data_IF_951913070858
#
_entry.id   IF_951913070858
#
_cell.length_a   1.000
_cell.length_b   1.000
_cell.length_c   1.000
_cell.angle_alpha   90.00
_cell.angle_beta   90.00
_cell.angle_gamma   90.00
#
_symmetry.space_group_name_H-M   'P 1'
#
loop_
_entity.id
_entity.type
_entity.pdbx_description
1 polymer ?
#
# COMPACT_ATOMS: atom_id res chain seq x y z
N UNK A 1 15.10 50.60 -6.17
CA UNK A 1 15.58 50.23 -5.05
C UNK A 1 16.04 48.25 -4.80
N UNK A 2 17.31 47.56 -4.82
CA UNK A 2 18.45 47.96 -4.03
C UNK A 2 17.50 47.04 -2.16
N UNK A 3 18.25 45.99 -2.16
CA UNK A 3 19.93 45.03 -2.40
C UNK A 3 19.41 43.71 -2.11
N UNK A 4 20.31 42.52 -2.56
CA UNK A 4 21.66 42.59 -3.06
C UNK A 4 22.92 43.18 -2.52
N UNK A 5 23.29 42.16 -1.81
CA UNK A 5 23.68 40.83 -2.06
C UNK A 5 24.29 40.23 -1.11
N UNK A 6 24.73 39.10 -0.22
CA UNK A 6 25.57 38.74 -1.11
C UNK A 6 26.26 37.21 -0.10
N UNK A 7 26.34 36.04 -0.88
CA UNK A 7 27.54 34.86 -0.31
C UNK A 7 28.72 35.40 -0.30
N UNK A 8 29.19 34.22 1.17
CA UNK A 8 30.63 33.76 0.70
C UNK A 8 30.61 32.41 1.47
N UNK A 9 31.90 31.61 0.10
CA UNK A 9 32.30 30.48 1.09
C UNK A 9 33.59 30.61 1.51
N UNK A 10 33.91 29.66 2.55
CA UNK A 10 34.93 28.76 2.31
C UNK A 10 35.56 28.45 3.37
N UNK A 11 36.27 26.73 3.31
CA UNK A 11 37.09 26.15 4.62
C UNK A 11 37.08 26.24 5.74
N UNK A 12 37.09 24.99 6.51
CA UNK A 12 37.45 24.74 8.08
C UNK A 12 37.32 23.37 8.39
N UNK A 13 37.92 22.52 7.94
CA UNK A 13 37.65 21.22 8.53
C UNK A 13 39.08 21.19 9.83
N UNK A 14 39.03 20.63 10.89
CA UNK A 14 39.71 20.27 12.05
C UNK A 14 39.80 19.18 11.91
N UNK A 15 40.71 18.07 11.92
CA UNK A 15 41.63 16.99 11.71
C UNK A 15 41.27 16.43 13.50
N UNK A 16 40.59 15.12 13.69
CA UNK A 16 41.00 14.48 14.94
C UNK A 16 41.69 13.27 14.63
N UNK A 17 43.01 12.93 15.21
CA UNK A 17 43.84 11.59 14.95
C UNK A 17 43.46 10.76 16.32
N UNK A 18 43.32 9.50 15.39
CA UNK A 18 43.64 8.45 15.58
C UNK A 18 43.92 7.98 17.16
N UNK A 19 42.77 6.93 17.65
CA UNK A 19 43.21 5.57 18.59
C UNK A 19 43.11 4.24 17.80
N UNK A 20 44.07 3.85 17.22
CA UNK A 20 43.87 2.60 16.82
C UNK A 20 43.39 1.46 17.86
N UNK A 21 42.88 0.74 18.08
CA UNK A 21 42.94 -0.45 19.03
C UNK A 21 42.50 -2.04 18.13
N UNK A 22 43.63 -2.59 18.18
CA UNK A 22 43.64 -4.23 17.05
C UNK A 22 42.86 -4.70 18.15
N UNK A 23 41.89 -4.94 18.38
CA UNK A 23 41.13 -6.43 19.06
C UNK A 23 41.65 -7.47 18.43
N UNK A 24 43.35 -8.15 18.99
CA UNK A 24 43.15 -9.42 18.66
C UNK A 24 42.20 -10.44 18.60
N UNK A 25 41.27 -11.03 17.82
CA UNK A 25 40.25 -11.67 17.97
C UNK A 25 40.70 -13.20 17.94
N UNK A 26 41.56 -13.44 18.77
CA UNK A 26 41.89 -15.19 19.24
C UNK A 26 40.80 -16.14 18.62
N UNK A 27 41.25 -16.70 17.58
CA UNK A 27 39.88 -18.12 17.41
C UNK A 27 40.10 -19.01 18.10
N UNK A 28 39.85 -18.44 19.75
CA UNK A 28 39.09 -19.52 20.48
C UNK A 28 38.27 -20.58 20.21
N UNK A 29 38.51 -22.06 19.55
CA UNK A 29 37.67 -22.86 19.63
C UNK A 29 37.43 -23.77 20.82
N UNK A 30 36.68 -22.72 21.69
CA UNK A 30 36.22 -23.21 22.84
C UNK A 30 34.66 -23.75 22.32
N UNK A 31 34.59 -25.10 22.42
CA UNK A 31 33.73 -25.88 22.37
C UNK A 31 32.63 -25.70 23.74
N UNK A 32 32.05 -24.48 23.68
CA UNK A 32 30.97 -24.20 24.20
C UNK A 32 29.84 -25.11 24.27
N UNK A 33 29.89 -25.62 24.71
CA UNK A 33 28.70 -26.89 25.06
C UNK A 33 27.86 -25.64 26.01
N UNK A 34 26.59 -25.08 25.41
CA UNK A 34 25.42 -24.09 25.78
C UNK A 34 25.23 -24.73 26.83
N UNK A 35 24.77 -24.43 27.50
CA UNK A 35 23.78 -25.00 29.13
C UNK A 35 22.62 -25.51 28.25
N UNK A 36 22.08 -26.55 28.50
CA UNK A 36 20.83 -26.97 28.09
C UNK A 36 19.92 -26.14 27.86
N UNK A 37 19.63 -25.53 28.90
CA UNK A 37 18.65 -24.64 29.76
C UNK A 37 18.62 -23.42 28.57
N UNK A 38 19.52 -22.71 27.66
CA UNK A 38 19.97 -21.95 27.04
C UNK A 38 19.64 -22.61 25.72
N UNK A 39 20.03 -23.18 25.06
CA UNK A 39 19.30 -24.18 23.96
C UNK A 39 17.77 -24.75 23.74
N UNK A 40 17.19 -25.08 25.06
CA UNK A 40 16.10 -25.16 25.52
C UNK A 40 15.36 -23.72 25.48
N UNK A 41 15.41 -22.77 25.99
CA UNK A 41 15.05 -21.45 25.89
C UNK A 41 15.17 -20.51 24.61
N UNK A 42 16.33 -20.91 23.82
CA UNK A 42 16.71 -20.53 22.29
C UNK A 42 15.15 -21.39 21.04
N UNK A 43 15.06 -22.62 21.41
CA UNK A 43 13.83 -23.37 20.84
C UNK A 43 12.62 -23.14 21.07
N UNK A 44 12.64 -22.56 22.97
CA UNK A 44 11.06 -22.01 22.95
C UNK A 44 11.12 -20.56 22.41
N UNK A 45 12.00 -19.96 22.41
CA UNK A 45 11.94 -18.70 21.78
C UNK A 45 11.35 -19.15 20.23
N UNK A 46 11.91 -19.86 19.42
CA UNK A 46 11.85 -19.47 18.08
C UNK A 46 10.44 -20.62 17.78
N UNK A 47 10.05 -21.53 18.58
CA UNK A 47 8.69 -22.12 18.73
C UNK A 47 8.03 -20.90 18.49
N UNK A 48 8.00 -20.25 19.48
CA UNK A 48 7.30 -19.29 19.87
C UNK A 48 6.93 -17.79 18.63
N UNK A 49 8.10 -17.67 18.17
CA UNK A 49 8.16 -16.78 17.10
C UNK A 49 7.20 -17.24 15.70
N UNK A 50 7.74 -18.63 15.16
CA UNK A 50 7.11 -19.41 13.92
C UNK A 50 5.63 -19.76 14.40
N UNK A 51 5.11 -19.65 15.57
CA UNK A 51 3.48 -20.06 15.74
C UNK A 51 2.63 -18.86 16.02
N UNK A 52 3.42 -17.27 16.24
CA UNK A 52 3.26 -15.98 16.19
C UNK A 52 2.98 -15.76 14.61
N UNK A 53 4.24 -15.89 13.58
CA UNK A 53 4.21 -15.77 11.96
C UNK A 53 2.99 -16.98 11.53
N UNK A 54 2.76 -17.85 12.19
CA UNK A 54 1.90 -18.97 11.23
C UNK A 54 0.66 -18.08 11.70
N UNK A 55 0.16 -17.55 12.75
CA UNK A 55 -1.09 -17.64 12.89
C UNK A 55 -1.18 -15.80 12.39
N UNK A 56 -0.71 -15.37 11.94
CA UNK A 56 -0.10 -13.85 11.26
C UNK A 56 -0.88 -14.27 10.12
N UNK A 57 0.10 -14.97 9.16
CA UNK A 57 -0.10 -15.57 7.90
C UNK A 57 -1.40 -16.08 7.67
N UNK A 58 -1.94 -17.21 8.73
CA UNK A 58 -3.42 -17.75 8.71
C UNK A 58 -4.46 -16.20 8.84
N UNK A 59 -4.57 -15.73 9.38
CA UNK A 59 -5.10 -14.76 9.74
C UNK A 59 -4.91 -13.71 8.52
N UNK A 60 -4.14 -13.34 8.25
CA UNK A 60 -4.02 -12.53 6.84
C UNK A 60 -4.88 -13.02 5.46
N UNK A 61 -4.12 -14.91 5.28
CA UNK A 61 -4.84 -15.64 4.19
C UNK A 61 -6.35 -15.36 4.38
N UNK A 62 -7.25 -15.58 5.53
CA UNK A 62 -8.34 -15.78 5.73
C UNK A 62 -9.00 -14.21 5.30
N UNK A 63 -8.71 -13.29 6.06
CA UNK A 63 -9.28 -11.67 5.69
C UNK A 63 -8.77 -11.43 4.33
N UNK A 64 -7.83 -12.26 2.79
CA UNK A 64 -7.56 -11.85 2.06
C UNK A 64 -8.85 -12.79 1.05
N UNK A 65 -8.99 -14.01 1.39
CA UNK A 65 -9.75 -15.13 0.91
C UNK A 65 -11.31 -13.95 1.04
N UNK A 66 -11.39 -13.64 2.19
CA UNK A 66 -12.98 -13.34 2.56
C UNK A 66 -12.81 -11.83 1.43
N UNK A 67 -11.85 -10.75 1.92
CA UNK A 67 -12.29 -9.72 1.29
C UNK A 67 -11.89 -9.75 -0.40
N UNK A 68 -11.39 -10.44 -1.12
CA UNK A 68 -11.35 -10.76 -2.53
C UNK A 68 -12.35 -11.21 -2.79
N UNK A 69 -13.90 -11.57 -2.38
CA UNK A 69 -15.00 -12.47 -2.52
C UNK A 69 -16.06 -11.35 -2.32
N UNK A 70 -15.70 -10.47 -1.68
CA UNK A 70 -16.77 -9.40 -1.31
C UNK A 70 -16.02 -8.73 -1.70
N UNK A 71 -15.02 -8.03 -2.51
CA UNK A 71 -14.78 -6.97 -3.30
C UNK A 71 -15.51 -7.14 -4.89
N UNK A 72 -15.46 -8.32 -5.35
CA UNK A 72 -16.35 -9.13 -6.57
C UNK A 72 -17.40 -8.74 -6.21
N UNK A 73 -18.17 -8.91 -5.17
CA UNK A 73 -19.58 -8.68 -5.01
C UNK A 73 -19.69 -7.14 -5.05
N UNK A 74 -18.54 -6.33 -4.75
CA UNK A 74 -18.54 -4.86 -5.12
C UNK A 74 -18.71 -4.52 -6.53
N UNK A 75 -17.48 -4.88 -7.19
CA UNK A 75 -17.62 -4.56 -8.11
C UNK A 75 -18.67 -5.32 -8.94
N UNK A 76 -19.41 -6.19 -9.02
CA UNK A 76 -20.41 -6.64 -9.64
C UNK A 76 -21.74 -5.97 -9.41
N UNK A 77 -21.68 -5.11 -8.80
CA UNK A 77 -22.54 -4.15 -8.28
C UNK A 77 -22.49 -2.97 -8.83
N UNK A 78 -21.47 -2.26 -8.74
CA UNK A 78 -20.60 -1.12 -9.30
C UNK A 78 -20.59 -1.07 -10.67
N UNK A 79 -20.45 -2.51 -11.26
CA UNK A 79 -21.16 -2.70 -12.89
C UNK A 79 -22.35 -2.69 -13.30
N UNK A 80 -23.40 -3.05 -12.58
CA UNK A 80 -25.02 -2.37 -12.22
C UNK A 80 -25.87 -1.49 -12.23
N UNK A 81 -25.24 -0.56 -11.48
CA UNK A 81 -25.57 0.63 -10.84
C UNK A 81 -24.27 1.98 -11.19
N UNK A 82 -23.19 1.66 -11.52
CA UNK A 82 -22.06 2.73 -11.95
C UNK A 82 -22.49 3.75 -13.66
N UNK A 83 -22.26 4.71 -13.34
CA UNK A 83 -22.06 5.30 -14.50
C UNK A 83 -21.00 5.11 -15.21
N UNK A 84 -21.31 4.72 -17.03
CA UNK A 84 -19.97 5.33 -17.57
C UNK A 84 -19.36 6.22 -17.78
N UNK A 85 -17.70 6.46 -17.98
CA UNK A 85 -17.01 7.47 -18.22
C UNK A 85 -17.87 8.27 -19.37
N UNK A 86 -17.23 9.66 -19.08
CA UNK A 86 -17.49 10.10 -20.61
C UNK A 86 -16.09 10.17 -21.57
N UNK A 87 -17.12 10.69 -22.79
CA UNK A 87 -15.32 10.39 -23.98
C UNK A 87 -14.51 11.04 -23.92
N UNK A 88 -14.38 11.99 -22.69
CA UNK A 88 -12.79 12.86 -22.56
C UNK A 88 -12.30 11.79 -21.06
N UNK A 89 -12.76 11.46 -19.96
CA UNK A 89 -12.21 10.79 -19.00
C UNK A 89 -12.26 9.06 -19.88
N UNK A 90 -12.98 8.44 -21.00
CA UNK A 90 -12.50 7.63 -21.71
C UNK A 90 -11.14 7.54 -22.08
N UNK A 91 -10.63 8.97 -22.54
CA UNK A 91 -9.66 8.84 -23.23
C UNK A 91 -8.72 9.27 -22.47
N UNK A 92 -8.95 9.79 -21.43
CA UNK A 92 -7.75 9.49 -20.36
C UNK A 92 -7.31 7.78 -19.76
N UNK A 93 -8.21 7.54 -19.49
CA UNK A 93 -8.64 6.12 -19.36
C UNK A 93 -7.96 5.12 -20.48
N UNK A 94 -8.13 5.13 -21.92
CA UNK A 94 -6.55 4.73 -23.26
C UNK A 94 -5.59 5.51 -22.84
N UNK A 95 -5.38 6.49 -22.40
CA UNK A 95 -3.63 7.14 -22.30
C UNK A 95 -3.19 6.65 -21.73
N UNK A 96 -3.83 6.13 -20.27
CA UNK A 96 -2.92 5.68 -19.07
C UNK A 96 -2.75 4.06 -19.41
N UNK A 97 -3.23 3.24 -20.68
CA UNK A 97 -3.20 1.97 -21.24
C UNK A 97 -4.01 0.85 -20.78
N UNK A 98 -5.60 1.33 -20.11
CA UNK A 98 -6.11 0.30 -19.90
C UNK A 98 -7.22 0.32 -21.12
N UNK A 99 -6.94 -1.10 -21.30
CA UNK A 99 -7.19 -2.26 -22.83
C UNK A 99 -8.68 -1.95 -22.75
N UNK A 100 -9.81 -1.76 -21.90
CA UNK A 100 -11.47 -1.87 -21.66
C UNK A 100 -11.58 -0.98 -20.89
N UNK A 101 -11.68 0.56 -21.60
CA UNK A 101 -11.91 1.68 -20.47
C UNK A 101 -14.09 1.67 -20.97
N UNK A 102 -14.42 1.18 -21.91
CA UNK A 102 -15.72 0.91 -21.91
C UNK A 102 -16.62 0.37 -20.62
N UNK A 103 -15.81 -0.47 -19.77
CA UNK A 103 -16.50 -1.50 -18.54
C UNK A 103 -15.89 -0.24 -17.61
N UNK A 104 -15.45 0.67 -17.56
CA UNK A 104 -14.95 1.58 -16.15
C UNK A 104 -16.66 2.13 -15.80
N UNK A 105 -16.60 1.97 -14.82
CA UNK A 105 -18.07 2.85 -14.28
C UNK A 105 -17.54 3.75 -12.75
N UNK A 106 -18.04 4.94 -12.63
CA UNK A 106 -17.97 5.40 -11.37
C UNK A 106 -19.47 5.36 -10.60
N UNK A 107 -19.51 4.87 -9.22
CA UNK A 107 -19.70 4.39 -8.42
C UNK A 107 -20.17 5.76 -7.26
N UNK A 108 -21.06 6.90 -7.44
CA UNK A 108 -21.40 7.93 -5.78
C UNK A 108 -22.16 7.93 -5.07
N UNK A 109 -21.21 7.22 -3.46
CA UNK A 109 -21.54 6.61 -2.35
C UNK A 109 -21.53 8.11 -1.65
N UNK A 110 -22.16 7.89 -0.15
CA UNK A 110 -22.03 8.31 0.82
C UNK A 110 -20.94 8.71 1.70
N UNK A 111 -20.44 6.89 1.81
CA UNK A 111 -19.30 6.44 2.18
C UNK A 111 -18.73 5.34 1.37
N UNK A 112 -17.60 4.77 0.73
CA UNK A 112 -17.04 3.49 0.41
C UNK A 112 -16.99 2.44 1.25
N UNK A 113 -17.70 1.36 0.77
CA UNK A 113 -18.33 -0.11 1.17
C UNK A 113 -16.33 -0.65 1.76
N UNK A 114 -17.21 -1.06 3.06
CA UNK A 114 -16.01 -2.22 3.73
C UNK A 114 -17.17 -3.24 4.65
N UNK A 115 -16.36 -3.80 4.59
CA UNK A 115 -17.45 -5.12 5.10
C UNK A 115 -16.63 -5.29 6.66
N UNK A 116 -17.55 -4.31 7.35
CA UNK A 116 -17.40 -4.06 9.06
C UNK A 116 -18.24 -5.12 9.66
N UNK A 117 -19.03 -5.56 9.02
CA UNK A 117 -19.67 -6.20 9.82
C UNK A 117 -19.87 -7.79 10.00
N UNK A 118 -18.47 -7.99 9.82
CA UNK A 118 -17.77 -9.38 10.50
C UNK A 118 -16.77 -8.56 11.21
N UNK A 119 -16.89 -8.82 12.50
CA UNK A 119 -15.96 -8.60 13.86
C UNK A 119 -14.18 -8.65 13.25
N UNK A 120 -14.01 -9.75 12.68
CA UNK A 120 -12.47 -10.37 12.40
C UNK A 120 -12.28 -9.89 11.35
N UNK A 121 -12.92 -9.19 10.11
CA UNK A 121 -12.30 -8.73 8.90
C UNK A 121 -12.52 -6.97 9.26
N UNK A 122 -13.41 -6.50 9.97
CA UNK A 122 -13.15 -5.05 10.74
C UNK A 122 -11.73 -4.82 11.56
N UNK A 123 -11.46 -5.78 12.59
CA UNK A 123 -10.31 -5.96 13.05
C UNK A 123 -9.27 -5.70 12.19
N UNK A 124 -9.07 -6.86 11.40
CA UNK A 124 -8.08 -6.92 10.35
C UNK A 124 -8.28 -6.00 9.48
N UNK A 125 -9.30 -4.83 8.72
CA UNK A 125 -9.21 -3.88 8.52
C UNK A 125 -8.58 -2.65 9.05
N UNK A 126 -8.71 -2.54 10.28
CA UNK A 126 -8.19 -1.48 11.37
C UNK A 126 -6.83 -1.97 11.28
N UNK A 127 -6.45 -3.09 11.31
CA UNK A 127 -4.56 -3.14 11.60
C UNK A 127 -4.10 -3.39 10.62
N UNK A 128 -4.35 -3.34 9.28
CA UNK A 128 -4.14 -3.20 7.93
C UNK A 128 -4.10 -1.64 7.32
N UNK A 129 -4.87 -1.02 8.08
CA UNK A 129 -4.79 0.59 7.54
C UNK A 129 -5.74 0.66 6.65
N UNK A 130 -7.18 -0.19 6.07
CA UNK A 130 -8.51 0.24 5.15
C UNK A 130 -9.31 0.80 5.79
N UNK A 131 -9.45 1.13 7.50
CA UNK A 131 -10.77 1.57 7.72
C UNK A 131 -9.96 1.95 9.19
N UNK A 132 -10.19 3.42 9.85
CA UNK A 132 -9.86 3.32 11.26
C UNK A 132 -9.91 4.82 11.71
N UNK A 133 -9.88 5.37 12.84
CA UNK A 133 -9.66 6.90 13.15
C UNK A 133 -9.09 7.65 12.34
N UNK A 134 -9.46 8.60 11.59
CA UNK A 134 -8.51 9.74 10.43
C UNK A 134 -7.96 9.07 8.99
N UNK A 135 -8.90 7.43 8.88
CA UNK A 135 -8.44 7.80 7.98
C UNK A 135 -10.09 7.32 6.64
N UNK A 136 -9.84 8.31 5.82
CA UNK A 136 -11.00 8.86 4.97
C UNK A 136 -10.82 8.51 3.59
N UNK A 137 -11.38 6.99 3.47
CA UNK A 137 -11.53 6.52 1.98
C UNK A 137 -12.05 7.63 0.97
N UNK A 138 -11.40 8.24 0.40
CA UNK A 138 -11.73 9.35 -0.83
C UNK A 138 -12.67 8.56 -2.28
N UNK A 139 -12.04 7.46 -2.35
CA UNK A 139 -12.31 7.04 -3.95
C UNK A 139 -11.47 5.66 -3.53
N UNK A 140 -11.83 4.52 -4.26
CA UNK A 140 -11.53 3.35 -4.57
C UNK A 140 -11.69 2.38 -6.25
N UNK A 141 -10.69 1.63 -6.62
CA UNK A 141 -10.86 0.93 -7.47
C UNK A 141 -11.33 -0.36 -6.93
N UNK A 142 -12.20 -1.22 -8.03
CA UNK A 142 -12.83 -2.81 -7.41
C UNK A 142 -13.10 -3.52 -8.61
N UNK A 143 -11.87 -3.41 -9.37
CA UNK A 143 -11.73 -4.34 -10.83
C UNK A 143 -12.13 -2.77 -11.57
N UNK A 144 -13.13 -2.87 -12.51
CA UNK A 144 -13.03 -1.74 -13.25
C UNK A 144 -13.88 -0.42 -12.90
N UNK A 145 -14.66 -0.70 -11.73
CA UNK A 145 -15.24 -0.24 -11.18
C UNK A 145 -14.67 1.00 -10.33
N UNK A 146 -14.93 2.34 -10.19
CA UNK A 146 -14.30 3.02 -8.74
C UNK A 146 -15.23 3.93 -8.34
N UNK A 147 -15.43 3.73 -7.32
CA UNK A 147 -16.12 3.94 -6.34
C UNK A 147 -15.77 5.16 -5.25
N UNK A 148 -16.87 6.92 -5.59
CA UNK A 148 -15.93 7.50 -4.91
C UNK A 148 -17.32 8.19 -4.15
N UNK A 149 -16.32 8.97 -2.75
CA UNK A 149 -17.55 9.64 -1.80
C UNK A 149 -17.88 10.98 -2.25
N UNK A 150 -19.08 10.93 -2.09
CA UNK A 150 -19.94 12.60 -2.31
C UNK A 150 -19.15 13.29 -1.77
N UNK A 151 -19.04 14.69 -2.21
CA UNK A 151 -18.25 15.77 -1.40
C UNK A 151 -16.96 15.56 -1.93
N UNK A 152 -16.38 14.34 -2.36
CA UNK A 152 -14.62 14.44 -2.52
C UNK A 152 -14.67 14.99 -3.92
N UNK A 153 -13.79 16.38 -4.70
CA UNK A 153 -13.90 16.45 -5.64
C UNK A 153 -13.30 15.62 -6.82
N UNK A 154 -13.15 14.75 -7.26
CA UNK A 154 -12.73 13.86 -9.08
C UNK A 154 -12.52 14.67 -10.03
N UNK A 155 -11.49 15.92 -9.94
CA UNK A 155 -11.21 16.32 -11.06
C UNK A 155 -9.88 15.20 -11.66
N UNK A 156 -9.44 15.65 -12.80
CA UNK A 156 -9.02 15.22 -13.98
C UNK A 156 -7.69 14.45 -13.48
N UNK A 157 -6.58 15.28 -12.06
CA UNK A 157 -5.43 14.09 -11.78
C UNK A 157 -6.26 13.48 -11.17
N UNK A 158 -7.16 13.48 -10.38
CA UNK A 158 -7.04 12.67 -9.09
C UNK A 158 -8.04 11.06 -10.00
N UNK A 159 -8.54 11.38 -10.92
CA UNK A 159 -9.48 10.65 -11.87
C UNK A 159 -8.75 9.72 -12.80
N UNK A 160 -7.28 10.13 -12.82
CA UNK A 160 -6.13 9.75 -13.47
C UNK A 160 -5.44 9.13 -12.48
N UNK A 161 -5.34 9.24 -11.28
CA UNK A 161 -4.80 8.01 -10.15
C UNK A 161 -6.09 7.03 -9.93
N UNK A 162 -7.50 7.59 -9.91
CA UNK A 162 -8.06 5.94 -10.07
C UNK A 162 -7.96 5.02 -11.27
N UNK A 163 -8.07 5.87 -11.80
CA UNK A 163 -7.73 4.91 -13.19
C UNK A 163 -6.26 3.97 -13.23
N UNK A 164 -5.13 4.89 -12.57
CA UNK A 164 -4.14 3.99 -12.56
C UNK A 164 -3.72 2.50 -11.74
N UNK A 165 -5.33 3.02 -10.74
CA UNK A 165 -5.05 1.58 -9.84
C UNK A 165 -6.59 0.79 -11.01
N UNK A 166 -7.05 1.23 -11.90
CA UNK A 166 -8.14 0.27 -12.37
C UNK A 166 -7.27 -0.40 -13.10
N UNK A 167 -6.32 0.01 -14.19
CA UNK A 167 -4.77 -0.50 -14.81
C UNK A 167 -3.98 -1.55 -14.17
N UNK A 168 -3.77 -1.09 -12.95
CA UNK A 168 -3.06 -1.97 -12.03
C UNK A 168 -3.61 -3.16 -11.72
N UNK A 169 -5.02 -3.06 -11.82
CA UNK A 169 -6.27 -4.34 -11.33
C UNK A 169 -5.87 -5.25 -12.92
N UNK A 170 -6.33 -4.43 -14.11
CA UNK A 170 -6.21 -5.11 -15.31
C UNK A 170 -4.68 -5.37 -16.26
N UNK A 171 -3.46 -5.10 -15.50
CA UNK A 171 -2.05 -5.75 -15.91
C UNK A 171 -2.29 -6.67 -14.80
N UNK A 172 -2.89 -7.23 -13.15
CA UNK A 172 -2.64 -8.07 -12.53
C UNK A 172 -3.17 -9.74 -13.21
N UNK A 173 -2.59 -10.48 -12.20
CA UNK A 173 -3.28 -12.18 -13.55
C UNK A 173 -4.64 -12.24 -12.80
N UNK A 174 -4.70 -11.14 -11.37
CA UNK A 174 -6.47 -11.43 -11.13
C UNK A 174 -6.58 -10.65 -9.68
N UNK A 175 -7.70 -10.42 -9.73
CA UNK A 175 -8.32 -9.13 -8.48
C UNK A 175 -7.07 -9.55 -6.88
N UNK A 176 -7.39 -10.62 -6.82
CA UNK A 176 -6.99 -11.35 -5.69
C UNK A 176 -5.05 -11.04 -5.52
N UNK A 177 -4.19 -11.27 -6.58
CA UNK A 177 -2.94 -10.76 -6.66
C UNK A 177 -2.66 -9.54 -6.98
N UNK A 178 -3.57 -8.56 -7.38
CA UNK A 178 -3.28 -6.85 -6.94
C UNK A 178 -3.93 -6.54 -5.66
N UNK A 179 -5.13 -7.26 -4.66
CA UNK A 179 -5.01 -7.07 -3.42
C UNK A 179 -3.92 -7.40 -2.64
N UNK A 180 -3.60 -8.34 -2.63
CA UNK A 180 -2.04 -9.06 -2.10
C UNK A 180 -0.90 -7.98 -2.16
N UNK A 181 -0.83 -7.47 -3.49
CA UNK A 181 0.27 -6.59 -3.62
C UNK A 181 0.23 -5.60 -2.58
N UNK A 182 -1.13 -5.08 -3.08
CA UNK A 182 -1.41 -3.54 -2.02
C UNK A 182 -1.23 -4.05 -0.54
N UNK A 183 -1.78 -4.76 -0.18
CA UNK A 183 -1.91 -4.90 1.33
C UNK A 183 -0.48 -4.94 1.62
N UNK A 184 0.60 -6.29 1.21
CA UNK A 184 1.68 -6.27 1.32
C UNK A 184 2.23 -5.10 1.72
N UNK A 185 2.39 -4.03 0.49
CA UNK A 185 2.96 -2.46 0.25
C UNK A 185 2.62 -2.06 1.46
N UNK A 186 1.13 -1.51 1.76
CA UNK A 186 0.57 -0.91 2.96
C UNK A 186 1.23 -1.38 3.86
N UNK A 187 1.90 -2.80 4.57
CA UNK A 187 1.97 -3.40 5.81
C UNK A 187 3.86 -2.77 5.39
N UNK A 188 4.63 -2.86 4.45
CA UNK A 188 5.99 -2.67 4.20
C UNK A 188 6.07 -1.17 3.98
N UNK A 189 5.37 -0.17 3.78
CA UNK A 189 5.73 1.23 3.55
C UNK A 189 4.60 2.04 4.06
N UNK A 190 3.70 1.31 4.32
CA UNK A 190 2.30 2.87 4.74
C UNK A 190 1.94 3.18 3.07
N UNK A 191 0.60 3.76 3.53
CA UNK A 191 -0.36 3.83 2.25
C UNK A 191 0.69 4.74 1.27
N UNK A 192 0.77 5.84 1.77
CA UNK A 192 1.27 7.48 0.84
C UNK A 192 2.63 7.18 0.12
N UNK A 193 3.45 5.78 0.64
CA UNK A 193 4.85 5.79 -0.02
C UNK A 193 4.70 4.28 -0.65
N UNK A 194 3.62 3.60 -0.66
CA UNK A 194 3.73 1.83 -1.48
C UNK A 194 3.68 2.39 -2.95
N UNK A 195 4.50 1.48 -4.12
CA UNK A 195 4.97 1.37 -4.87
C UNK A 195 3.59 1.82 -5.52
N UNK A 196 2.16 0.65 -5.68
CA UNK A 196 1.07 1.26 -6.39
C UNK A 196 0.69 3.03 -5.90
N UNK A 197 0.75 3.20 -4.64
CA UNK A 197 0.01 4.31 -4.65
C UNK A 197 0.85 5.44 -5.32
N UNK A 198 2.47 5.36 -5.02
CA UNK A 198 3.17 6.23 -5.94
C UNK A 198 3.24 6.07 -7.25
N UNK A 199 3.16 5.27 -8.12
CA UNK A 199 2.95 5.63 -9.45
C UNK A 199 1.51 5.81 -10.14
N UNK A 200 0.15 5.80 -8.96
CA UNK A 200 -0.79 6.49 -9.24
C UNK A 200 -0.97 8.02 -8.75
N UNK A 201 0.10 8.15 -7.92
CA UNK A 201 0.90 9.99 -7.97
C UNK A 201 1.67 10.42 -8.70
N UNK A 202 2.03 9.18 -9.82
CA UNK A 202 2.89 10.19 -11.13
C UNK A 202 1.66 10.55 -11.91
N UNK A 203 0.47 9.73 -11.85
CA UNK A 203 -0.08 10.11 -12.87
C UNK A 203 -1.15 11.76 -12.39
N UNK A 204 -1.44 11.90 -10.99
CA UNK A 204 -1.93 13.08 -10.30
C UNK A 204 -0.54 14.69 -10.47
N UNK A 205 0.59 14.38 -11.07
CA UNK A 205 1.34 14.85 -11.91
C UNK A 205 1.32 15.07 -12.94
N UNK A 206 1.18 13.51 -13.74
CA UNK A 206 0.90 14.02 -15.49
C UNK A 206 -0.05 14.83 -15.92
N UNK A 207 -1.18 14.48 -15.27
CA UNK A 207 -2.43 15.10 -15.52
C UNK A 207 -2.96 16.65 -15.08
N UNK A 208 -1.78 17.31 -14.60
CA UNK A 208 -2.24 18.33 -13.60
C UNK A 208 -2.73 19.66 -14.07
N UNK A 209 -2.46 19.97 -15.74
CA UNK A 209 -2.99 21.13 -16.43
C UNK A 209 -1.59 21.36 -16.48
#
# INVERSE_FOLDING_TARGET
>A
MQHISTHPAFAGRPERHSVLRQAIMVAALVGCTLPPSATLLAAEVQAGQKAVSANQEEFLSKFMAYYVKWAEEIEARGQATGIPLDPDQARLAAEIGIKHPEKVRLVFVDEIPFPTENPEIKLAGETFGFIGPGIVNNAQAFGYTIWVRKGFTLDQPRLAHELVHVWQIERSTSFAAYAGQYVSELIQHGHDKSPLELEAYEANRRYAG
#
